data_IF_526107637515
#
_entry.id   IF_526107637515
#
_cell.length_a   1.000
_cell.length_b   1.000
_cell.length_c   1.000
_cell.angle_alpha   90.00
_cell.angle_beta   90.00
_cell.angle_gamma   90.00
#
_symmetry.space_group_name_H-M   'P 1'
#
loop_
_entity.id
_entity.type
_entity.pdbx_description
1 polymer ?
#
# COMPACT_ATOMS: atom_id res chain seq x y z
N UNK A 1 5.53 18.57 -9.26
CA UNK A 1 7.38 19.25 -9.32
C UNK A 1 8.00 18.05 -9.94
N UNK A 2 7.86 16.41 -9.75
CA UNK A 2 8.27 15.66 -10.65
C UNK A 2 8.27 15.76 -11.81
N UNK A 3 7.19 16.31 -12.57
CA UNK A 3 6.70 16.53 -13.71
C UNK A 3 8.00 16.84 -14.60
N UNK A 4 8.79 18.02 -14.38
CA UNK A 4 8.96 19.03 -15.10
C UNK A 4 10.46 19.03 -14.73
N UNK A 5 11.43 18.16 -14.11
CA UNK A 5 12.63 18.26 -13.52
C UNK A 5 13.11 17.19 -15.17
N UNK A 6 14.47 17.42 -15.22
CA UNK A 6 15.49 16.76 -16.35
C UNK A 6 15.73 15.80 -15.55
N UNK A 7 15.71 14.28 -16.14
CA UNK A 7 15.54 12.86 -15.92
C UNK A 7 16.96 12.51 -15.74
N UNK A 8 17.89 13.38 -16.38
CA UNK A 8 19.65 13.36 -15.82
C UNK A 8 20.39 14.11 -15.12
N UNK A 9 21.29 13.98 -14.77
CA UNK A 9 22.39 14.88 -13.90
C UNK A 9 23.50 14.42 -14.24
N UNK A 10 24.27 15.51 -14.32
CA UNK A 10 25.72 14.93 -14.81
C UNK A 10 26.29 15.88 -13.00
N UNK A 11 27.40 14.86 -13.10
CA UNK A 11 28.53 14.69 -12.21
C UNK A 11 29.72 14.40 -12.73
N UNK A 12 31.11 14.96 -11.92
CA UNK A 12 32.45 14.74 -12.05
C UNK A 12 32.46 14.03 -11.28
N UNK A 13 33.20 12.47 -11.50
CA UNK A 13 33.34 11.52 -10.50
C UNK A 13 35.09 11.99 -10.16
N UNK A 14 35.71 11.62 -9.19
CA UNK A 14 37.18 12.12 -8.59
C UNK A 14 37.82 11.61 -9.63
N UNK A 15 37.69 10.78 -10.58
CA UNK A 15 38.89 10.88 -11.77
C UNK A 15 38.58 11.69 -12.76
N UNK A 16 37.74 12.85 -12.48
CA UNK A 16 37.30 14.12 -13.52
C UNK A 16 36.53 13.61 -14.85
N UNK A 17 35.85 12.55 -14.72
CA UNK A 17 35.15 12.07 -15.92
C UNK A 17 33.77 12.72 -15.77
N UNK A 18 33.14 13.37 -16.49
CA UNK A 18 31.90 13.34 -16.67
C UNK A 18 30.58 12.25 -16.86
N UNK A 19 29.91 12.13 -15.53
CA UNK A 19 29.16 10.83 -15.86
C UNK A 19 27.25 11.09 -15.59
N UNK A 20 26.61 11.00 -16.41
CA UNK A 20 25.62 11.22 -16.42
C UNK A 20 24.44 9.87 -15.56
N UNK A 21 24.23 10.49 -14.60
CA UNK A 21 23.72 9.44 -14.08
C UNK A 21 21.82 10.43 -14.37
N UNK A 22 20.96 8.83 -14.49
CA UNK A 22 19.16 8.85 -14.22
C UNK A 22 18.74 9.20 -12.59
N UNK A 23 17.97 10.08 -13.08
CA UNK A 23 17.08 10.29 -11.14
C UNK A 23 16.18 9.19 -10.98
N UNK A 24 16.39 8.34 -10.42
CA UNK A 24 15.24 7.26 -10.26
C UNK A 24 13.66 7.92 -10.07
N UNK A 25 13.68 9.30 -9.09
CA UNK A 25 12.83 9.97 -8.61
C UNK A 25 11.48 10.42 -9.44
N UNK A 26 12.43 11.12 -10.55
CA UNK A 26 11.86 11.79 -12.05
C UNK A 26 10.43 10.68 -12.86
N UNK A 27 9.45 11.11 -13.20
CA UNK A 27 9.27 10.38 -13.84
C UNK A 27 9.91 10.45 -15.89
N UNK A 28 9.98 9.58 -15.90
CA UNK A 28 10.65 8.80 -17.35
C UNK A 28 9.41 8.44 -18.08
N UNK A 29 8.78 9.80 -19.31
CA UNK A 29 8.20 9.76 -20.38
C UNK A 29 8.08 8.81 -21.29
N UNK A 30 9.08 8.36 -21.53
CA UNK A 30 9.35 7.06 -22.58
C UNK A 30 9.48 5.92 -21.93
N UNK A 31 9.40 5.71 -20.61
CA UNK A 31 8.88 4.53 -20.47
C UNK A 31 7.55 4.50 -20.10
N UNK A 32 6.52 5.67 -19.71
CA UNK A 32 5.06 5.59 -19.75
C UNK A 32 4.81 5.62 -21.15
N UNK A 33 5.12 5.88 -22.10
CA UNK A 33 4.65 5.98 -23.61
C UNK A 33 4.85 4.28 -23.67
N UNK A 34 6.12 3.82 -23.57
CA UNK A 34 6.40 2.16 -23.74
C UNK A 34 5.88 0.87 -23.00
N UNK A 35 4.79 1.81 -21.49
CA UNK A 35 3.97 0.66 -20.55
C UNK A 35 2.85 0.58 -21.48
N UNK A 36 2.43 -0.72 -21.38
CA UNK A 36 1.57 -2.06 -21.84
C UNK A 36 -0.02 -1.21 -21.07
N UNK A 37 -0.92 -1.05 -21.79
CA UNK A 37 -2.28 -0.59 -21.21
C UNK A 37 -2.55 -0.83 -20.27
N UNK A 38 -2.47 -2.35 -20.42
CA UNK A 38 -2.86 -3.37 -19.51
C UNK A 38 -1.85 -4.59 -19.33
N UNK A 39 -2.19 -4.34 -17.68
CA UNK A 39 -1.31 -5.44 -16.87
C UNK A 39 -2.32 -6.24 -16.35
N UNK A 40 -1.93 -7.93 -16.43
CA UNK A 40 -2.38 -8.70 -15.35
C UNK A 40 -1.44 -8.74 -14.59
N UNK A 41 -1.46 -9.15 -13.26
CA UNK A 41 -1.29 -9.61 -12.32
C UNK A 41 -0.50 -10.86 -12.46
N UNK A 42 0.57 -11.31 -12.01
CA UNK A 42 1.23 -12.67 -12.33
C UNK A 42 0.95 -13.18 -10.70
N UNK A 43 0.46 -14.44 -10.74
CA UNK A 43 0.15 -14.94 -9.58
C UNK A 43 1.38 -15.78 -9.55
N UNK A 44 1.59 -15.56 -8.02
CA UNK A 44 3.17 -16.46 -7.77
C UNK A 44 4.13 -16.13 -8.12
N UNK A 45 4.46 -14.69 -8.53
CA UNK A 45 6.01 -14.51 -9.04
C UNK A 45 7.13 -14.95 -8.66
N UNK A 46 6.96 -15.42 -7.48
CA UNK A 46 8.30 -15.46 -6.13
C UNK A 46 8.19 -16.83 -5.95
N UNK A 47 9.22 -17.92 -5.75
CA UNK A 47 9.60 -18.79 -5.00
C UNK A 47 9.09 -18.98 -3.23
N UNK A 48 8.07 -20.04 -2.86
CA UNK A 48 7.80 -20.26 -1.65
C UNK A 48 8.89 -20.97 -1.05
N UNK A 49 9.75 -19.84 -0.12
CA UNK A 49 10.55 -20.24 0.75
C UNK A 49 10.37 -20.49 2.20
N UNK A 50 10.10 -21.61 3.17
CA UNK A 50 9.40 -21.71 4.47
C UNK A 50 10.94 -21.52 5.27
N UNK A 51 11.34 -20.64 5.67
CA UNK A 51 12.85 -20.17 6.74
C UNK A 51 12.18 -19.77 8.54
N UNK A 52 12.11 -20.64 9.58
CA UNK A 52 11.67 -20.60 10.52
C UNK A 52 12.19 -19.41 10.82
N UNK A 53 13.33 -18.63 10.85
CA UNK A 53 13.92 -17.63 11.12
C UNK A 53 13.20 -16.36 10.47
N UNK A 54 12.60 -16.39 9.47
CA UNK A 54 11.52 -15.35 8.70
C UNK A 54 10.54 -15.47 9.39
N UNK A 55 9.30 -16.51 9.86
CA UNK A 55 8.62 -16.69 9.75
C UNK A 55 8.11 -16.11 11.28
N UNK A 56 8.83 -16.06 12.40
CA UNK A 56 9.10 -15.98 13.76
C UNK A 56 8.44 -14.51 13.59
N UNK A 57 9.28 -13.74 13.16
CA UNK A 57 9.89 -12.36 13.07
C UNK A 57 8.53 -11.81 12.43
N UNK A 58 8.24 -12.29 11.26
CA UNK A 58 6.78 -12.15 10.70
C UNK A 58 5.42 -12.39 11.54
N UNK A 59 4.99 -13.23 12.45
CA UNK A 59 4.37 -13.84 13.14
C UNK A 59 3.99 -12.34 14.12
N UNK A 60 5.28 -11.89 14.31
CA UNK A 60 5.45 -11.15 15.67
C UNK A 60 4.72 -9.59 14.92
N UNK A 61 5.09 -9.57 13.95
CA UNK A 61 4.50 -8.29 13.20
C UNK A 61 3.32 -8.21 13.04
N UNK A 62 2.74 -9.15 12.82
CA UNK A 62 1.47 -9.71 12.35
C UNK A 62 0.45 -9.12 13.12
N UNK A 63 1.11 -9.80 14.76
CA UNK A 63 0.00 -9.20 16.05
C UNK A 63 0.32 -8.03 16.20
N UNK A 64 1.52 -7.32 16.01
CA UNK A 64 1.40 -5.90 16.09
C UNK A 64 0.40 -5.20 15.21
N UNK A 65 0.04 -5.64 13.74
CA UNK A 65 -0.70 -4.81 12.45
C UNK A 65 -2.10 -5.27 13.00
N UNK A 66 -2.24 -6.41 13.93
CA UNK A 66 -3.92 -6.51 14.54
C UNK A 66 -4.18 -5.48 15.38
N UNK A 67 -3.53 -5.23 16.69
CA UNK A 67 -3.36 -4.48 17.03
C UNK A 67 -3.80 -2.87 17.18
N UNK A 68 -2.78 -2.07 15.89
CA UNK A 68 -3.19 -1.11 14.56
C UNK A 68 -4.45 -0.81 14.48
N UNK A 69 -4.83 -2.32 13.23
CA UNK A 69 -6.31 -2.66 13.46
C UNK A 69 -7.03 -2.26 14.07
N UNK A 70 -7.08 -2.54 15.36
CA UNK A 70 -7.92 -2.67 16.56
C UNK A 70 -8.14 -1.60 16.96
N UNK A 71 -7.15 -0.80 16.85
CA UNK A 71 -7.07 1.14 16.80
C UNK A 71 -7.71 2.23 16.03
N UNK A 72 -7.20 1.46 14.87
CA UNK A 72 -7.94 2.21 13.80
C UNK A 72 -9.13 2.46 13.68
N UNK A 73 -9.84 0.97 13.90
CA UNK A 73 -11.18 1.46 13.71
C UNK A 73 -11.99 1.43 15.24
N UNK A 74 -11.18 1.61 16.43
CA UNK A 74 -11.84 2.28 17.46
C UNK A 74 -11.70 3.77 16.98
N UNK A 75 -10.75 4.08 16.35
CA UNK A 75 -10.30 5.99 16.12
C UNK A 75 -11.64 6.21 15.01
N UNK A 76 -11.95 5.63 13.91
CA UNK A 76 -13.29 5.50 12.97
C UNK A 76 -14.26 5.69 13.83
N UNK A 77 -14.48 4.74 14.15
CA UNK A 77 -16.12 4.85 14.70
C UNK A 77 -16.10 6.10 15.61
N UNK A 78 -15.35 6.17 16.36
CA UNK A 78 -15.70 7.24 17.47
C UNK A 78 -15.33 8.61 16.71
N UNK A 79 -14.10 8.95 16.16
CA UNK A 79 -14.15 10.24 15.15
C UNK A 79 -14.97 10.22 14.09
N UNK A 80 -15.48 9.70 13.61
CA UNK A 80 -16.64 9.34 12.55
C UNK A 80 -17.84 9.16 12.80
N UNK A 81 -18.55 8.44 13.16
CA UNK A 81 -19.70 7.91 13.55
C UNK A 81 -19.97 8.24 15.21
N UNK A 82 -19.00 9.01 15.97
CA UNK A 82 -19.19 9.38 17.40
C UNK A 82 -19.76 8.33 18.37
N UNK A 83 -19.44 6.58 17.84
CA UNK A 83 -19.89 5.73 18.97
C UNK A 83 -18.90 4.82 19.16
N UNK A 84 -18.41 4.14 20.16
CA UNK A 84 -17.55 2.95 20.42
C UNK A 84 -17.85 1.59 19.22
N UNK A 85 -16.32 0.93 19.09
CA UNK A 85 -16.72 0.23 18.12
C UNK A 85 -17.31 -1.24 18.60
N UNK A 86 -17.60 -1.96 17.91
CA UNK A 86 -18.63 -3.15 18.39
C UNK A 86 -17.49 -4.48 17.99
N UNK A 87 -17.61 -5.61 18.86
CA UNK A 87 -16.52 -6.88 18.55
C UNK A 87 -16.50 -7.30 17.40
N UNK A 88 -17.72 -7.24 16.90
CA UNK A 88 -18.27 -7.35 15.50
C UNK A 88 -17.16 -7.11 14.65
N UNK A 89 -16.94 -5.73 14.38
CA UNK A 89 -16.40 -4.65 13.59
C UNK A 89 -15.22 -4.97 13.76
N UNK A 90 -15.00 -4.70 15.15
CA UNK A 90 -12.98 -5.40 15.58
C UNK A 90 -12.45 -6.45 14.65
N UNK A 91 -13.10 -7.25 15.15
CA UNK A 91 -12.91 -8.85 14.75
C UNK A 91 -13.10 -9.42 13.48
N UNK A 92 -13.86 -8.71 12.67
CA UNK A 92 -14.41 -8.17 11.08
C UNK A 92 -13.25 -7.33 10.72
N UNK A 93 -12.70 -6.47 11.20
CA UNK A 93 -11.55 -5.88 10.20
C UNK A 93 -10.25 -6.55 10.29
N UNK A 94 -9.52 -7.02 11.94
CA UNK A 94 -8.59 -7.88 11.73
C UNK A 94 -8.78 -9.02 10.91
N UNK A 95 -9.96 -9.75 10.52
CA UNK A 95 -10.32 -10.96 9.64
C UNK A 95 -10.02 -10.41 7.75
N UNK A 96 -10.76 -9.35 7.94
CA UNK A 96 -10.36 -8.49 6.41
C UNK A 96 -8.66 -8.35 6.12
N UNK A 97 -8.29 -7.61 7.10
CA UNK A 97 -6.54 -7.50 7.41
C UNK A 97 -5.82 -8.21 6.94
N UNK A 98 -5.97 -9.74 7.83
CA UNK A 98 -5.48 -11.31 7.41
C UNK A 98 -6.05 -11.43 6.30
N UNK A 99 -7.12 -11.51 5.75
CA UNK A 99 -7.51 -12.05 4.35
C UNK A 99 -6.70 -11.40 3.48
N UNK A 100 -6.84 -10.01 3.13
CA UNK A 100 -6.05 -9.23 2.36
C UNK A 100 -4.82 -9.09 2.60
N UNK A 101 -3.97 -9.43 3.33
CA UNK A 101 -2.51 -9.84 3.57
C UNK A 101 -1.93 -11.39 2.66
N UNK A 102 -3.11 -12.34 3.17
CA UNK A 102 -3.45 -13.22 2.29
C UNK A 102 -3.37 -14.02 0.84
N UNK A 103 -4.17 -12.97 0.62
CA UNK A 103 -4.38 -12.46 -1.01
C UNK A 103 -3.68 -11.68 -1.74
N UNK A 104 -2.71 -10.94 -1.21
CA UNK A 104 -1.09 -9.98 -1.53
C UNK A 104 -0.27 -10.80 -1.69
N UNK A 105 -0.22 -12.17 -0.42
CA UNK A 105 1.25 -12.88 -0.80
C UNK A 105 0.84 -13.96 -2.20
N UNK A 106 0.12 -14.09 -2.57
CA UNK A 106 -0.65 -15.31 -3.51
C UNK A 106 -0.09 -14.50 -4.72
N UNK A 107 0.09 -12.80 -4.79
CA UNK A 107 0.43 -12.25 -5.83
C UNK A 107 2.17 -11.77 -5.56
N UNK A 108 2.87 -12.31 -4.80
CA UNK A 108 3.98 -12.01 -4.19
C UNK A 108 4.35 -10.38 -4.02
N UNK A 109 3.18 -9.78 -3.09
CA UNK A 109 3.30 -8.44 -2.61
C UNK A 109 3.27 -8.63 -0.96
N UNK A 110 3.78 -7.53 -0.35
CA UNK A 110 3.83 -7.58 1.04
C UNK A 110 2.51 -7.51 1.62
N UNK A 111 2.25 -7.72 2.76
CA UNK A 111 1.05 -7.97 3.39
C UNK A 111 0.99 -6.27 3.62
N UNK A 112 -0.66 -6.06 3.03
CA UNK A 112 -1.35 -4.98 3.92
C UNK A 112 -1.89 -4.50 4.90
N UNK A 113 -1.89 -3.82 5.47
CA UNK A 113 -2.32 -2.97 6.94
C UNK A 113 -2.77 -1.88 6.81
N UNK A 114 -3.30 -1.75 8.11
CA UNK A 114 -4.69 -0.03 7.85
C UNK A 114 -3.45 1.05 7.68
N UNK A 115 -4.15 1.81 7.46
CA UNK A 115 -3.83 3.37 7.38
C UNK A 115 -3.78 4.52 8.50
N UNK A 116 -3.30 4.61 9.54
CA UNK A 116 -3.86 4.95 10.49
C UNK A 116 -3.96 6.43 10.47
N UNK A 117 -3.35 7.19 9.00
CA UNK A 117 -3.47 8.61 8.84
C UNK A 117 -4.49 8.65 8.45
N UNK A 118 -5.91 7.92 7.55
CA UNK A 118 -7.01 7.90 7.16
C UNK A 118 -7.64 8.06 8.08
N UNK A 119 -7.41 7.70 9.59
CA UNK A 119 -8.32 8.11 10.81
C UNK A 119 -8.67 9.61 11.23
N UNK A 120 -7.67 10.05 10.55
CA UNK A 120 -7.70 11.69 10.98
C UNK A 120 -8.54 12.39 9.55
N UNK A 121 -8.68 12.38 8.58
CA UNK A 121 -9.54 12.29 7.76
C UNK A 121 -10.95 11.91 7.36
N UNK A 122 -11.12 10.67 8.11
CA UNK A 122 -12.33 10.50 8.33
C UNK A 122 -12.82 11.05 10.06
N UNK A 123 -12.34 11.23 10.78
CA UNK A 123 -12.70 12.55 11.82
C UNK A 123 -13.24 13.78 11.83
N UNK A 124 -12.33 14.17 10.05
CA UNK A 124 -12.35 15.68 9.95
C UNK A 124 -13.45 15.56 9.04
N UNK A 125 -13.99 14.52 7.88
CA UNK A 125 -14.86 14.82 6.80
C UNK A 125 -16.12 14.11 7.08
N UNK A 126 -15.75 12.95 8.04
CA UNK A 126 -17.79 12.43 8.91
C UNK A 126 -17.57 11.42 7.43
N UNK A 127 -16.76 11.19 6.36
CA UNK A 127 -17.32 9.98 5.86
C UNK A 127 -16.87 8.59 6.24
N UNK A 128 -18.37 8.31 6.33
CA UNK A 128 -18.29 6.49 7.24
C UNK A 128 -19.09 5.81 6.20
N UNK A 129 -19.04 6.31 5.09
CA UNK A 129 -20.36 5.20 4.13
C UNK A 129 -19.49 4.69 3.70
N UNK A 130 -19.50 2.91 3.86
CA UNK A 130 -19.05 2.02 3.22
C UNK A 130 -18.81 1.78 1.48
N UNK A 131 -20.06 2.48 1.24
CA UNK A 131 -20.65 2.27 -0.17
C UNK A 131 -18.99 3.51 -1.23
N UNK A 132 -18.94 4.45 -0.53
CA UNK A 132 -17.99 5.40 -0.83
C UNK A 132 -16.00 5.00 -0.82
N UNK A 133 -16.01 4.83 -0.08
CA UNK A 133 -15.06 3.85 0.50
C UNK A 133 -14.97 2.24 -0.43
N UNK A 134 -15.69 1.16 -0.69
CA UNK A 134 -15.64 0.39 -1.46
C UNK A 134 -15.67 1.04 -3.07
N UNK A 135 -15.69 2.14 -3.34
CA UNK A 135 -15.57 2.82 -4.77
C UNK A 135 -14.62 3.07 -4.88
N UNK A 136 -13.70 3.56 -3.67
CA UNK A 136 -12.39 4.14 -3.99
C UNK A 136 -11.60 2.87 -4.31
N UNK A 137 -11.69 1.73 -3.32
CA UNK A 137 -11.61 0.33 -3.36
C UNK A 137 -11.26 -0.58 -5.07
N UNK A 138 -12.35 -0.34 -5.79
CA UNK A 138 -13.09 -0.82 -7.05
C UNK A 138 -11.98 0.14 -8.21
N UNK A 139 -11.68 1.79 -7.57
CA UNK A 139 -10.82 2.81 -8.31
C UNK A 139 -9.57 1.89 -8.19
N UNK A 140 -8.71 1.85 -6.89
CA UNK A 140 -7.47 1.25 -7.01
C UNK A 140 -7.17 0.25 -7.95
N UNK A 141 -8.22 -0.63 -7.71
CA UNK A 141 -8.19 -1.78 -8.88
C UNK A 141 -7.76 -1.82 -9.78
N UNK A 142 -8.93 -0.83 -10.46
CA UNK A 142 -8.51 -0.10 -11.89
C UNK A 142 -7.59 0.30 -12.00
N UNK A 143 -6.83 1.26 -11.30
CA UNK A 143 -5.73 2.19 -11.60
C UNK A 143 -4.45 0.82 -11.62
N UNK A 144 -4.42 -0.35 -10.58
CA UNK A 144 -3.52 -1.37 -10.98
C UNK A 144 -3.75 -2.16 -11.91
N UNK A 145 -4.66 -2.37 -12.78
CA UNK A 145 -4.60 -2.30 -14.34
C UNK A 145 -4.31 -2.35 -15.01
N UNK A 146 -3.70 -1.22 -14.84
CA UNK A 146 -3.36 0.08 -16.10
C UNK A 146 -2.72 0.87 -15.56
N UNK A 147 -1.18 0.33 -15.56
CA UNK A 147 -0.21 0.75 -15.25
C UNK A 147 0.48 2.60 -16.03
#
# INVERSE_FOLDING_TARGET
>A
MAMVLPTTFTYVDETGATIEATKSWVINWSKVADASWFAIPKIMPVKWVFDAKAIVPICIMFVVTAVETVGDISGITEGGLGREATDKELSGGVMCDGLGSSLAAVFGVLPNTSFSQNVGLVAMNKVVNRYSIGIGGIFLIACGLFP
#
